data_IF_935831290911
#
_entry.id   IF_935831290911
#
_cell.length_a   1.000
_cell.length_b   1.000
_cell.length_c   1.000
_cell.angle_alpha   90.00
_cell.angle_beta   90.00
_cell.angle_gamma   90.00
#
_symmetry.space_group_name_H-M   'P 1'
#
loop_
_entity.id
_entity.type
_entity.pdbx_description
1 polymer ?
#
# COMPACT_ATOMS: atom_id res chain seq x y z
N UNK A 1 24.41 6.82 1.75
CA UNK A 1 23.49 5.96 1.61
C UNK A 1 22.09 6.20 1.25
N UNK A 2 21.34 5.53 -0.10
CA UNK A 2 20.22 6.20 0.00
C UNK A 2 19.22 4.91 0.00
N UNK A 3 18.81 4.52 1.77
CA UNK A 3 18.04 3.81 1.64
C UNK A 3 16.68 3.95 1.23
N UNK A 4 16.31 4.20 -0.16
CA UNK A 4 15.12 3.65 -0.36
C UNK A 4 14.39 2.71 -0.12
N UNK A 5 13.19 2.06 0.35
CA UNK A 5 12.47 0.91 0.15
C UNK A 5 12.19 0.76 -1.25
N UNK A 6 12.52 -0.36 -1.69
CA UNK A 6 12.63 -1.07 -3.17
C UNK A 6 11.15 -1.88 -2.89
N UNK A 7 10.42 -1.82 -4.20
CA UNK A 7 9.50 -2.68 -4.10
C UNK A 7 9.69 -4.25 -4.45
N UNK A 8 10.76 -4.84 -4.13
CA UNK A 8 11.23 -6.04 -3.90
C UNK A 8 11.30 -6.17 -2.11
N UNK A 9 11.75 -4.97 -2.04
CA UNK A 9 11.68 -5.27 -0.34
C UNK A 9 10.26 -5.26 0.38
N UNK A 10 9.50 -4.73 -0.47
CA UNK A 10 7.56 -4.68 -0.16
C UNK A 10 7.20 -6.14 -0.40
N UNK A 11 7.45 -6.57 -1.31
CA UNK A 11 7.13 -8.38 -2.04
C UNK A 11 7.54 -8.98 -0.86
N UNK A 12 8.73 -9.10 -0.67
CA UNK A 12 8.87 -10.06 0.53
C UNK A 12 8.70 -9.86 1.77
N UNK A 13 8.03 -8.42 2.10
CA UNK A 13 7.25 -8.16 3.43
C UNK A 13 5.54 -8.91 3.23
N UNK A 14 5.29 -9.44 2.19
CA UNK A 14 4.00 -9.87 2.24
C UNK A 14 3.27 -8.53 1.58
N UNK A 15 3.73 -7.55 1.14
CA UNK A 15 2.86 -6.46 0.71
C UNK A 15 2.83 -6.61 -0.98
N UNK A 16 1.48 -6.84 -1.40
CA UNK A 16 1.11 -6.66 -2.67
C UNK A 16 1.54 -5.11 -3.18
N UNK A 17 1.43 -5.70 -4.63
CA UNK A 17 1.72 -4.41 -5.61
C UNK A 17 0.79 -4.96 -7.10
N UNK A 18 0.39 -3.87 -6.72
CA UNK A 18 -1.02 -3.92 -8.11
C UNK A 18 -0.77 -2.74 -8.96
N UNK A 19 -1.51 -2.88 -10.28
CA UNK A 19 -0.91 -2.16 -11.25
C UNK A 19 -2.18 -0.75 -11.39
N UNK A 20 -3.42 -1.36 -10.77
CA UNK A 20 -4.52 -0.40 -10.45
C UNK A 20 -5.25 -0.72 -9.19
N UNK A 21 -5.94 0.49 -8.67
CA UNK A 21 -7.13 0.24 -7.36
C UNK A 21 -7.83 -0.39 -7.29
N UNK A 22 -7.78 -1.26 -6.42
CA UNK A 22 -8.71 -2.35 -6.06
C UNK A 22 -10.13 -1.13 -5.78
N UNK A 23 -11.44 -1.82 -6.27
CA UNK A 23 -12.65 -1.34 -6.34
C UNK A 23 -13.09 -1.42 -4.55
N UNK A 24 -13.22 0.09 -4.08
CA UNK A 24 -13.73 0.04 -2.84
C UNK A 24 -12.60 0.78 -2.20
N UNK A 25 -11.26 0.65 -2.62
CA UNK A 25 -10.29 0.76 -1.39
C UNK A 25 -10.08 2.28 -1.63
N UNK A 26 -9.14 3.26 -0.34
CA UNK A 26 -9.22 3.87 -0.33
C UNK A 26 -7.88 4.40 -0.11
N UNK A 27 -7.19 5.60 -0.53
CA UNK A 27 -5.93 6.34 -0.41
C UNK A 27 -5.44 6.66 1.16
N UNK A 28 -4.15 5.96 1.41
CA UNK A 28 -3.40 6.34 2.69
C UNK A 28 -2.71 7.62 1.97
N UNK A 29 -2.92 8.55 2.10
CA UNK A 29 -2.45 9.95 1.63
C UNK A 29 -1.34 10.58 2.56
N UNK A 30 -1.20 9.92 3.91
CA UNK A 30 -0.28 10.61 4.94
C UNK A 30 0.97 9.96 4.81
N UNK A 31 0.83 8.71 4.11
CA UNK A 31 1.75 7.44 3.98
C UNK A 31 3.00 7.59 3.55
N UNK A 32 3.95 8.24 4.12
CA UNK A 32 5.59 8.98 3.55
C UNK A 32 5.89 7.91 3.04
N UNK A 33 5.99 6.63 3.30
CA UNK A 33 6.87 5.43 3.19
C UNK A 33 6.40 4.50 1.90
N UNK A 34 6.00 5.64 1.01
CA UNK A 34 5.90 5.16 -0.71
C UNK A 34 6.93 4.74 -1.06
N UNK A 35 7.61 3.82 -1.50
CA UNK A 35 8.26 4.18 -2.98
C UNK A 35 7.81 5.35 -3.90
N UNK A 36 8.58 5.66 -4.53
CA UNK A 36 8.55 6.86 -6.15
C UNK A 36 7.44 6.06 -6.57
N UNK A 37 6.82 6.95 -7.26
CA UNK A 37 5.74 5.91 -8.29
C UNK A 37 4.76 5.21 -7.59
N UNK A 38 4.26 5.67 -6.38
CA UNK A 38 3.87 3.81 -5.82
C UNK A 38 2.88 4.87 -4.57
N UNK A 39 1.86 4.21 -4.65
CA UNK A 39 0.71 4.96 -3.17
C UNK A 39 0.20 3.93 -2.46
N UNK A 40 0.31 4.48 -1.35
CA UNK A 40 -0.67 3.05 -0.51
C UNK A 40 -2.26 3.19 -1.15
N UNK A 41 -2.56 1.91 -0.58
CA UNK A 41 -3.96 1.79 -0.41
C UNK A 41 -4.61 0.95 0.82
N UNK A 42 -6.04 0.95 1.15
CA UNK A 42 -6.25 0.13 1.97
C UNK A 42 -7.68 -0.06 1.95
N UNK A 43 -8.05 -1.23 1.90
CA UNK A 43 -9.33 -1.67 2.34
C UNK A 43 -10.67 -1.33 2.77
N UNK A 44 -10.53 0.16 3.79
CA UNK A 44 -11.41 1.05 4.45
C UNK A 44 -11.49 0.48 5.83
N UNK A 45 -10.66 -0.79 6.12
CA UNK A 45 -10.99 -1.71 6.88
C UNK A 45 -10.86 -0.84 8.32
N UNK A 46 -10.71 -0.80 9.39
CA UNK A 46 -10.24 -0.59 10.61
C UNK A 46 -9.10 -1.82 11.50
N UNK A 47 -8.06 -1.30 12.08
CA UNK A 47 -6.84 -2.12 12.41
C UNK A 47 -7.43 -2.53 13.71
N UNK A 48 -8.66 -1.97 14.57
CA UNK A 48 -8.23 -1.61 16.03
C UNK A 48 -9.94 -2.61 16.19
N UNK A 49 -10.69 -2.88 15.14
CA UNK A 49 -12.14 -3.79 15.13
C UNK A 49 -11.36 -5.28 15.49
N UNK A 50 -11.92 -5.90 16.05
CA UNK A 50 -12.13 -7.50 16.33
C UNK A 50 -12.51 -8.07 14.76
N UNK A 51 -12.46 -8.53 14.45
CA UNK A 51 -12.51 -9.64 13.66
C UNK A 51 -12.56 -8.82 12.16
N UNK A 52 -11.97 -7.68 11.72
CA UNK A 52 -11.32 -6.97 10.56
C UNK A 52 -10.54 -6.96 10.59
N UNK A 53 -10.70 -7.66 8.94
CA UNK A 53 -9.23 -8.02 8.52
C UNK A 53 -8.83 -6.89 7.51
N UNK A 54 -8.13 -5.78 8.29
CA UNK A 54 -7.40 -4.96 7.49
C UNK A 54 -6.51 -5.41 6.48
N UNK A 55 -6.12 -5.05 5.18
CA UNK A 55 -5.87 -5.33 3.73
C UNK A 55 -5.21 -3.57 3.71
N UNK A 56 -3.63 -3.60 3.30
CA UNK A 56 -3.54 -2.76 2.21
C UNK A 56 -2.06 -3.17 1.51
N UNK A 57 -2.12 -2.18 0.21
CA UNK A 57 -1.08 -2.43 -0.69
C UNK A 57 -0.88 -1.61 -1.77
N UNK A 58 0.63 -1.60 -2.38
CA UNK A 58 0.59 -0.56 -3.21
C UNK A 58 0.46 -0.88 -4.52
N UNK A 59 0.39 0.87 -4.70
CA UNK A 59 -0.46 0.81 -6.37
C UNK A 59 0.59 1.85 -7.41
N UNK A 60 0.68 1.25 -8.26
CA UNK A 60 1.49 1.81 -9.32
C UNK A 60 0.45 3.66 -9.53
N UNK A 61 1.29 4.50 -9.69
CA UNK A 61 0.74 5.72 -9.62
C UNK A 61 0.35 5.87 -11.07
N UNK A 62 -0.50 6.16 -11.95
CA UNK A 62 -0.76 5.88 -13.24
C UNK A 62 -0.57 7.27 -13.70
N UNK A 63 1.19 7.64 -14.52
CA UNK A 63 1.42 8.53 -15.00
C UNK A 63 0.67 9.14 -16.32
#
# INVERSE_FOLDING_TARGET
MKNGYTIESFKKRGIEVLKSVPEGWHILASATTAPIGYSWYSNGKSRFTPDSEYKHVLVEDLK
#
